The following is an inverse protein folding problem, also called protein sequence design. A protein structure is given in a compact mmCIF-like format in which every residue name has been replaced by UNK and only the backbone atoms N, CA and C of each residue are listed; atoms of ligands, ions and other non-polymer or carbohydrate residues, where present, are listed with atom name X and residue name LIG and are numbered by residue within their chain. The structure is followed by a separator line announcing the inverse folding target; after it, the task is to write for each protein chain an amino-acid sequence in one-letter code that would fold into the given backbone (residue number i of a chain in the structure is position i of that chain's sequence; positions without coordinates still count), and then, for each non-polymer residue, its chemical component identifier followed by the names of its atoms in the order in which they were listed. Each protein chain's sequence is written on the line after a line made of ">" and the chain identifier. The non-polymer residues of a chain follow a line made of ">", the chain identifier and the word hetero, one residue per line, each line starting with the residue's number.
data_IF_413737415176
#
_entry.id   IF_413737415176
#
_cell.length_a   1.000
_cell.length_b   1.000
_cell.length_c   1.000
_cell.angle_alpha   90.00
_cell.angle_beta   90.00
_cell.angle_gamma   90.00
#
_symmetry.space_group_name_H-M   'P 1'
#
loop_
_entity.id
_entity.type
_entity.pdbx_description
1 polymer ?
#
# COMPACT_ATOMS: atom_id res chain seq x y z
N UNK A 1 -1.13 -2.03 1.89
CA UNK A 1 0.09 -1.54 2.84
C UNK A 1 -0.15 -0.31 3.58
N UNK A 2 -0.62 0.15 4.58
CA UNK A 2 -0.75 1.24 5.43
C UNK A 2 0.78 1.62 5.85
N UNK A 3 0.75 2.96 6.11
CA UNK A 3 2.45 3.15 6.41
C UNK A 3 3.54 2.93 5.63
N UNK A 4 2.93 2.53 4.35
CA UNK A 4 3.62 2.07 3.04
C UNK A 4 5.54 3.44 2.95
N UNK A 5 5.74 4.35 3.54
CA UNK A 5 6.54 5.53 2.99
C UNK A 5 7.48 5.44 4.81
N UNK A 6 6.69 4.61 5.77
CA UNK A 6 7.65 4.35 7.31
C UNK A 6 9.03 3.20 6.49
N UNK A 7 9.58 2.86 7.58
CA UNK A 7 10.77 2.19 7.60
C UNK A 7 10.75 0.78 7.03
N UNK A 8 9.55 0.52 7.79
CA UNK A 8 8.81 -1.24 8.04
C UNK A 8 8.03 -1.26 6.84
N UNK A 9 7.33 -0.05 6.20
CA UNK A 9 6.51 0.54 5.13
C UNK A 9 7.10 -0.29 3.84
N UNK A 10 8.35 0.65 3.83
CA UNK A 10 9.23 0.54 2.33
C UNK A 10 9.90 -1.07 2.25
N UNK A 11 10.07 -1.62 3.38
CA UNK A 11 10.72 -3.26 3.21
C UNK A 11 9.63 -4.27 2.56
N UNK A 12 8.43 -4.02 3.26
CA UNK A 12 7.34 -5.28 2.98
C UNK A 12 6.74 -4.80 1.68
N UNK A 13 6.92 -3.53 1.30
CA UNK A 13 6.86 -3.21 -0.14
C UNK A 13 7.48 -3.93 -1.47
N UNK A 14 9.20 -4.10 -0.95
CA UNK A 14 10.58 -4.27 -2.08
C UNK A 14 10.64 -6.04 -1.95
N UNK A 15 10.08 -6.85 -0.62
CA UNK A 15 9.68 -7.84 -0.36
C UNK A 15 8.73 -8.17 -1.07
N UNK A 16 7.93 -7.72 -0.58
CA UNK A 16 6.24 -8.10 -1.78
C UNK A 16 6.60 -8.14 -3.13
N UNK A 17 7.05 -7.02 -3.74
CA UNK A 17 7.48 -6.79 -5.04
C UNK A 17 8.76 -8.27 -5.35
N UNK A 18 9.55 -8.60 -4.70
CA UNK A 18 10.20 -9.81 -5.01
C UNK A 18 10.07 -10.98 -4.95
N UNK A 19 8.73 -10.99 -4.13
CA UNK A 19 8.12 -12.42 -4.06
C UNK A 19 7.18 -12.70 -4.77
N UNK A 20 7.08 -11.65 -6.41
CA UNK A 20 6.21 -11.22 -7.55
C UNK A 20 4.54 -11.21 -7.03
N UNK A 21 4.61 -10.55 -5.72
CA UNK A 21 2.85 -9.89 -5.24
C UNK A 21 3.11 -8.15 -6.37
N UNK A 22 1.24 -8.38 -6.33
CA UNK A 22 0.70 -7.30 -6.93
C UNK A 22 0.77 -6.22 -5.24
N UNK A 23 1.62 -5.21 -5.10
CA UNK A 23 2.00 -4.34 -4.26
C UNK A 23 1.23 -3.24 -4.19
N UNK A 24 0.06 -2.80 -3.64
CA UNK A 24 -0.83 -1.84 -2.90
C UNK A 24 -0.12 -0.90 -2.15
N UNK A 25 0.22 0.55 -2.28
CA UNK A 25 0.72 1.13 -0.80
C UNK A 25 -0.33 1.99 -1.05
N UNK A 26 -0.52 2.82 0.68
CA UNK A 26 -1.43 3.73 1.16
C UNK A 26 -0.87 4.50 1.84
N UNK A 27 -0.67 5.14 1.45
CA UNK A 27 0.04 6.88 1.82
C UNK A 27 -0.65 7.52 2.30
N UNK A 28 -0.31 8.33 3.30
CA UNK A 28 -1.30 9.83 3.21
C UNK A 28 -0.78 11.22 3.07
N UNK A 29 -0.16 11.53 2.24
CA UNK A 29 0.37 12.66 1.20
C UNK A 29 1.20 12.06 0.01
N UNK A 30 1.17 13.04 -1.00
CA UNK A 30 1.51 12.90 -2.53
C UNK A 30 3.20 12.77 -2.18
N UNK A 31 3.66 13.42 -1.38
CA UNK A 31 5.19 13.57 -0.84
C UNK A 31 5.59 12.12 -0.57
N UNK A 32 4.89 11.24 -0.01
CA UNK A 32 5.07 10.20 0.50
C UNK A 32 4.70 9.25 -0.81
N UNK A 33 4.13 9.32 -1.33
CA UNK A 33 3.20 8.58 -2.65
C UNK A 33 5.07 8.44 -4.04
N UNK A 34 5.75 9.62 -4.04
CA UNK A 34 6.96 9.62 -4.75
C UNK A 34 7.92 8.93 -3.87
N UNK A 35 7.74 9.12 -2.66
CA UNK A 35 8.98 7.68 -1.84
C UNK A 35 8.99 6.35 -2.34
N UNK A 36 7.42 6.07 -1.52
CA UNK A 36 6.82 4.81 -2.11
C UNK A 36 7.44 4.22 -3.70
N UNK A 37 6.95 5.01 -4.16
CA UNK A 37 7.03 4.67 -6.02
C UNK A 37 8.64 4.33 -6.39
N UNK A 38 9.38 4.78 -6.02
CA UNK A 38 11.16 4.75 -6.15
C UNK A 38 11.48 2.99 -5.75
N UNK A 39 10.45 2.43 -4.93
CA UNK A 39 10.50 1.27 -4.13
C UNK A 39 9.60 0.17 -4.90
N UNK A 40 9.62 0.64 -6.25
CA UNK A 40 8.46 -0.10 -7.50
C UNK A 40 6.70 -0.25 -7.28
N UNK A 41 6.94 -0.08 -6.12
CA UNK A 41 4.94 0.08 -6.15
C UNK A 41 4.00 0.91 -7.00
N UNK A 42 3.80 -0.10 -7.96
CA UNK A 42 3.06 0.64 -9.27
C UNK A 42 1.52 1.09 -8.85
N UNK A 43 0.87 0.87 -7.70
CA UNK A 43 -0.46 1.30 -7.01
C UNK A 43 -0.13 1.40 -5.84
N UNK A 44 -0.44 3.24 -5.92
CA UNK A 44 -0.12 3.82 -4.78
C UNK A 44 -1.53 5.03 -4.61
N UNK A 45 -2.15 4.44 -3.71
CA UNK A 45 -3.43 4.96 -3.28
C UNK A 45 -3.49 6.65 -1.89
N UNK A 46 -4.14 7.49 -2.05
CA UNK A 46 -4.21 8.25 -0.47
C UNK A 46 -5.18 8.15 0.19
N UNK A 47 -5.01 7.55 1.45
CA UNK A 47 -5.80 7.02 2.34
C UNK A 47 -6.63 8.23 3.59
N UNK A 48 -6.81 9.37 2.75
CA UNK A 48 -7.32 10.20 3.98
C UNK A 48 -8.99 10.33 4.07
N UNK A 49 -9.12 9.58 2.53
CA UNK A 49 -10.63 8.78 2.72
C UNK A 49 -10.89 7.69 2.82
N UNK A 50 -9.80 6.99 3.67
CA UNK A 50 -9.93 5.26 3.22
C UNK A 50 -9.62 4.73 1.64
N UNK A 51 -9.10 3.53 1.95
CA UNK A 51 -8.69 2.86 0.48
C UNK A 51 -9.45 1.71 0.74
N UNK A 52 -10.49 1.15 1.11
CA UNK A 52 -11.25 -0.04 1.11
C UNK A 52 -12.01 -0.29 -0.36
N UNK A 53 -12.66 0.79 -0.57
CA UNK A 53 -13.44 0.89 -2.13
C UNK A 53 -12.53 1.12 -3.38
N UNK A 54 -11.26 1.44 -3.47
CA UNK A 54 -10.30 1.76 -4.30
C UNK A 54 -9.67 0.53 -4.13
N UNK A 55 -9.40 -0.69 -3.28
CA UNK A 55 -8.64 -2.29 -3.19
C UNK A 55 -9.62 -2.41 -4.13
N UNK A 56 -11.06 -2.55 -3.50
CA UNK A 56 -11.79 -3.67 -4.15
C UNK A 56 -12.17 -3.20 -5.09
N UNK A 57 -12.18 -1.85 -5.56
CA UNK A 57 -11.97 -1.96 -7.59
C UNK A 57 -10.77 -2.42 -8.20
N UNK A 58 -9.33 -2.43 -7.61
CA UNK A 58 -8.36 -2.52 -8.12
C UNK A 58 -8.24 -3.91 -8.52
N UNK A 59 -9.02 -5.01 -7.69
CA UNK A 59 -9.12 -6.34 -7.34
C UNK A 59 -10.04 -6.89 -7.44
N UNK A 60 -10.82 -6.31 -8.30
CA UNK A 60 -11.87 -6.75 -8.91
C UNK A 60 -13.17 -7.36 -7.97
N UNK A 61 -13.72 -6.94 -6.53
CA UNK A 61 -14.41 -7.30 -5.44
C UNK A 61 -13.48 -8.15 -4.49
N UNK A 62 -12.86 -8.80 -4.96
CA UNK A 62 -12.12 -9.88 -4.20
C UNK A 62 -10.86 -9.94 -2.93
N UNK A 63 -11.07 -7.98 -2.99
CA UNK A 63 -10.04 -7.74 -2.14
C UNK A 63 -8.30 -7.86 -2.15
N UNK A 64 -7.77 -7.43 -0.96
CA UNK A 64 -6.51 -7.57 -0.80
C UNK A 64 -6.46 -8.85 -0.14
N UNK A 65 -5.61 -9.76 -0.58
CA UNK A 65 -5.44 -11.47 0.06
C UNK A 65 -4.30 -11.45 1.09
N UNK A 66 -3.31 -10.20 1.54
CA UNK A 66 -2.90 -9.87 2.37
C UNK A 66 -3.01 -8.75 2.88
N UNK A 67 -3.20 -7.68 4.40
CA UNK A 67 -2.71 -6.81 4.43
C UNK A 67 -1.96 -6.35 5.37
N UNK A 68 -1.25 -5.72 5.29
CA UNK A 68 -0.24 -4.78 6.17
C UNK A 68 -0.36 -3.67 6.87
N UNK A 69 -0.71 -3.40 8.13
CA UNK A 69 -0.74 -2.20 8.67
C UNK A 69 0.09 -2.45 10.04
N UNK A 70 1.25 -1.54 10.23
CA UNK A 70 2.16 -1.18 11.11
C UNK A 70 1.58 -0.06 12.17
N UNK A 71 0.32 0.53 11.75
CA UNK A 71 0.13 1.48 12.22
C UNK A 71 -0.74 1.13 13.53
N UNK A 72 -1.79 -0.05 13.11
CA UNK A 72 -2.73 -0.73 14.55
C UNK A 72 -3.71 0.19 14.35
N UNK A 73 -4.25 1.18 13.21
CA UNK A 73 -5.64 1.71 13.42
C UNK A 73 -6.90 0.49 12.41
N UNK A 74 -8.17 0.92 12.80
CA UNK A 74 -9.01 0.63 11.96
C UNK A 74 -8.89 0.61 10.43
N UNK A 75 -9.55 -0.32 10.13
CA UNK A 75 -9.54 -0.92 8.73
C UNK A 75 -10.95 -0.36 7.91
#
# INVERSE_FOLDING_TARGET
>A
MQGAAGGVGLAAVDLGLQMGARVIGVVSTEAKQAVVARYGAQTILLGDQGFRSEVLALTQGQGAEVIFDPAGGDV
#
